data_IF_546574810962
#
_entry.id   IF_546574810962
#
_cell.length_a   1.000
_cell.length_b   1.000
_cell.length_c   1.000
_cell.angle_alpha   90.00
_cell.angle_beta   90.00
_cell.angle_gamma   90.00
#
_symmetry.space_group_name_H-M   'P 1'
#
loop_
_entity.id
_entity.type
_entity.pdbx_description
1 polymer ?
#
# COMPACT_ATOMS: atom_id res chain seq x y z
N UNK A 1 -9.74 -4.69 6.22
CA UNK A 1 -9.62 -4.78 4.65
C UNK A 1 -8.64 -3.95 3.90
N UNK A 2 -8.21 -4.11 2.84
CA UNK A 2 -7.02 -2.97 2.27
C UNK A 2 -7.75 -2.57 0.90
N UNK A 3 -7.00 -1.51 0.57
CA UNK A 3 -7.31 -0.87 -0.96
C UNK A 3 -5.65 -0.66 -1.60
N UNK A 4 -5.21 -0.97 -2.52
CA UNK A 4 -3.88 -0.69 -2.81
C UNK A 4 -4.34 0.05 -3.95
N UNK A 5 -3.57 0.96 -4.44
CA UNK A 5 -3.87 2.43 -5.73
C UNK A 5 -2.58 2.05 -6.27
N UNK A 6 -2.59 1.71 -7.46
CA UNK A 6 -1.66 1.86 -8.15
C UNK A 6 -1.98 2.77 -9.40
N UNK A 7 -1.22 3.37 -9.49
CA UNK A 7 -1.16 4.54 -10.83
C UNK A 7 0.29 5.31 -11.47
N UNK A 8 0.14 5.89 -12.29
CA UNK A 8 0.99 6.13 -13.34
C UNK A 8 2.18 6.61 -12.35
N UNK A 9 2.56 7.40 -11.46
CA UNK A 9 3.49 7.46 -10.71
C UNK A 9 3.88 6.03 -10.19
N UNK A 10 3.27 5.35 -9.94
CA UNK A 10 3.91 3.85 -9.81
C UNK A 10 5.20 3.57 -10.10
N UNK A 11 4.63 3.92 -11.42
CA UNK A 11 5.96 3.31 -12.39
C UNK A 11 6.77 3.89 -12.39
N UNK A 12 6.90 5.08 -12.11
CA UNK A 12 8.11 5.87 -12.42
C UNK A 12 8.94 6.27 -10.83
N UNK A 13 7.98 6.01 -9.62
CA UNK A 13 8.59 6.34 -8.48
C UNK A 13 8.68 5.03 -7.70
N UNK A 14 8.35 3.94 -8.37
CA UNK A 14 7.79 2.62 -7.22
C UNK A 14 7.29 2.52 -5.62
N UNK A 15 5.90 3.22 -5.83
CA UNK A 15 5.57 3.79 -4.82
C UNK A 15 4.04 3.36 -5.34
N UNK A 16 3.35 2.43 -4.31
CA UNK A 16 1.83 2.39 -3.94
C UNK A 16 1.27 3.45 -2.80
N UNK A 17 -0.43 3.70 -2.85
CA UNK A 17 -0.73 4.32 -2.10
C UNK A 17 -1.89 3.05 -1.45
N UNK A 18 -1.18 2.78 0.03
CA UNK A 18 -2.39 2.02 0.90
C UNK A 18 -3.29 2.89 1.87
N UNK A 19 -4.65 2.14 1.54
CA UNK A 19 -6.02 2.80 2.26
C UNK A 19 -6.43 1.89 3.18
N UNK A 20 -6.65 2.43 4.02
CA UNK A 20 -7.04 1.17 5.14
C UNK A 20 -8.85 1.37 5.42
N UNK A 21 -9.48 0.16 4.98
CA UNK A 21 -11.18 0.76 4.91
C UNK A 21 -11.36 1.03 6.60
N UNK A 22 -10.83 0.65 7.72
CA UNK A 22 -11.46 0.90 8.67
C UNK A 22 -11.21 2.22 9.70
N UNK A 23 -10.14 2.47 9.33
CA UNK A 23 -9.45 3.87 9.95
C UNK A 23 -9.88 5.57 8.67
N UNK A 24 -9.65 4.73 7.36
CA UNK A 24 -9.90 5.90 6.30
C UNK A 24 -8.52 6.37 6.28
N UNK A 25 -7.07 6.05 7.04
CA UNK A 25 -5.65 6.24 6.87
C UNK A 25 -5.63 5.56 5.24
N UNK A 26 -4.83 6.76 4.72
CA UNK A 26 -4.06 6.26 3.71
C UNK A 26 -2.35 6.75 3.74
N UNK A 27 -1.25 5.69 3.26
CA UNK A 27 -0.06 5.93 3.53
C UNK A 27 0.73 5.44 2.05
N UNK A 28 1.64 6.33 1.81
CA UNK A 28 2.60 5.85 -0.07
C UNK A 28 4.05 5.25 0.68
N UNK A 29 3.65 3.99 0.28
CA UNK A 29 4.72 3.23 0.27
C UNK A 29 4.99 2.19 -0.34
N UNK A 30 6.57 2.00 -0.55
CA UNK A 30 7.36 0.99 -1.39
C UNK A 30 6.47 0.05 -1.50
N UNK A 31 7.17 -0.51 -2.86
CA UNK A 31 6.72 -2.31 -3.03
C UNK A 31 7.26 -2.72 -2.14
N UNK A 32 7.97 -2.95 -1.39
CA UNK A 32 9.29 -3.47 -0.60
C UNK A 32 7.82 -3.11 0.88
N UNK A 33 8.01 -2.34 0.96
CA UNK A 33 7.16 -1.74 2.39
C UNK A 33 5.60 -2.46 2.64
N UNK A 34 5.16 -2.38 0.44
CA UNK A 34 3.69 -3.36 0.90
C UNK A 34 3.87 -4.73 1.02
N UNK A 35 5.00 -5.33 0.71
CA UNK A 35 4.95 -6.55 0.92
C UNK A 35 5.20 -7.02 1.84
N UNK A 36 6.24 -6.33 3.01
CA UNK A 36 5.99 -6.95 4.85
C UNK A 36 4.76 -6.71 5.16
N UNK A 37 4.13 -5.22 4.91
CA UNK A 37 2.81 -5.18 5.40
C UNK A 37 1.72 -6.05 5.18
N UNK A 38 1.66 -6.96 3.93
CA UNK A 38 0.64 -7.35 3.62
C UNK A 38 0.76 -9.12 4.11
N UNK A 39 2.46 -9.24 4.19
CA UNK A 39 2.37 -10.57 5.39
C UNK A 39 2.02 -10.46 6.81
N UNK A 40 2.37 -9.50 7.38
CA UNK A 40 2.18 -9.20 9.10
C UNK A 40 0.72 -9.14 9.03
N UNK A 41 -0.20 -8.49 8.03
CA UNK A 41 -1.34 -8.53 7.94
C UNK A 41 -2.62 -10.07 8.04
N UNK A 42 -1.65 -10.92 7.08
CA UNK A 42 -2.39 -12.20 6.81
C UNK A 42 -2.12 -13.23 7.86
N UNK A 43 -1.19 -12.96 8.56
CA UNK A 43 -0.85 -13.84 9.85
C UNK A 43 -1.93 -13.89 10.88
#
# INVERSE_FOLDING_TARGET
PFCVTVDFQTLEDGTVTLRHRDTMAQERLSLAELKERCEAAFD
#
